data_IF_035275763799
#
_entry.id   IF_035275763799
#
_cell.length_a   1.000
_cell.length_b   1.000
_cell.length_c   1.000
_cell.angle_alpha   90.00
_cell.angle_beta   90.00
_cell.angle_gamma   90.00
#
_symmetry.space_group_name_H-M   'P 1'
#
loop_
_entity.id
_entity.type
_entity.pdbx_description
1 polymer ?
#
# COMPACT_ATOMS: atom_id res chain seq x y z
N UNK A 1 -45.24 -1.19 5.29
CA UNK A 1 -44.95 -0.57 4.25
C UNK A 1 -43.79 0.21 4.64
N UNK A 2 -42.76 -0.38 3.56
CA UNK A 2 -41.50 -0.10 3.57
C UNK A 2 -40.54 -0.02 4.76
N UNK A 3 -40.08 -0.66 5.60
CA UNK A 3 -38.77 -0.49 5.95
C UNK A 3 -37.52 -0.08 5.08
N UNK A 4 -37.16 1.23 5.53
CA UNK A 4 -36.03 1.70 4.72
C UNK A 4 -34.62 0.80 5.53
N UNK A 5 -34.10 0.06 4.74
CA UNK A 5 -32.63 -0.79 4.19
C UNK A 5 -31.50 0.31 4.62
N UNK A 6 -31.19 0.48 5.83
CA UNK A 6 -29.88 1.25 6.05
C UNK A 6 -28.57 0.42 5.77
N UNK A 7 -28.66 0.13 4.67
CA UNK A 7 -27.16 -0.53 3.73
C UNK A 7 -26.18 -0.14 4.62
N UNK A 8 -25.50 -0.12 5.36
CA UNK A 8 -24.07 -0.07 5.88
C UNK A 8 -23.18 -1.14 4.74
N UNK A 9 -23.17 0.09 3.83
CA UNK A 9 -21.68 -0.58 3.13
C UNK A 9 -20.48 -0.21 3.64
N UNK A 10 -20.01 -1.44 4.45
CA UNK A 10 -18.63 -1.58 5.29
C UNK A 10 -17.79 -1.41 3.99
N UNK A 11 -17.26 0.32 3.89
CA UNK A 11 -15.72 -0.04 3.67
C UNK A 11 -14.39 -1.22 3.77
N UNK A 12 -14.71 -1.70 3.81
CA UNK A 12 -13.87 -3.01 4.06
C UNK A 12 -12.06 -1.99 3.40
N UNK A 13 -11.39 -1.78 4.66
CA UNK A 13 -10.31 -1.25 4.79
C UNK A 13 -8.96 -1.53 3.43
N UNK A 14 -8.93 -0.55 2.64
CA UNK A 14 -8.09 0.07 1.88
C UNK A 14 -8.63 1.68 1.16
N UNK A 15 -8.65 2.90 2.15
CA UNK A 15 -8.74 3.93 2.25
C UNK A 15 -8.06 4.81 1.44
N UNK A 16 -7.13 3.57 0.69
CA UNK A 16 -6.42 4.54 -0.77
C UNK A 16 -6.74 4.36 -1.93
N UNK A 17 -7.39 3.27 -2.18
CA UNK A 17 -8.02 2.53 -3.43
C UNK A 17 -9.98 2.85 -3.81
N UNK A 18 -10.40 3.41 -3.04
CA UNK A 18 -11.71 3.87 -2.84
C UNK A 18 -11.47 5.10 -2.91
N UNK A 19 -10.50 5.93 -2.55
CA UNK A 19 -9.99 7.34 -2.98
C UNK A 19 -9.56 7.95 -4.23
N UNK A 20 -8.84 6.46 -4.99
CA UNK A 20 -8.28 6.56 -6.23
C UNK A 20 -9.47 6.66 -7.18
N UNK A 21 -10.28 5.42 -7.07
CA UNK A 21 -10.94 5.37 -7.82
C UNK A 21 -12.66 6.51 -7.97
N UNK A 22 -12.75 7.46 -6.76
CA UNK A 22 -13.38 8.58 -6.64
C UNK A 22 -12.35 9.39 -7.34
N UNK A 23 -11.61 9.45 -7.17
CA UNK A 23 -10.42 10.43 -7.60
C UNK A 23 -10.51 10.44 -9.44
N UNK A 24 -10.36 9.07 -10.07
CA UNK A 24 -10.55 9.10 -11.56
C UNK A 24 -11.87 9.49 -11.84
N UNK A 25 -12.52 9.02 -11.32
CA UNK A 25 -14.57 9.28 -11.58
C UNK A 25 -14.50 11.18 -12.03
N UNK A 26 -14.24 11.71 -11.29
CA UNK A 26 -14.39 13.12 -11.23
C UNK A 26 -13.31 13.73 -11.83
N UNK A 27 -12.22 13.45 -12.31
CA UNK A 27 -11.64 14.11 -13.40
C UNK A 27 -11.99 13.65 -14.93
N UNK A 28 -13.29 12.54 -14.77
CA UNK A 28 -13.74 12.42 -16.31
C UNK A 28 -15.13 13.09 -16.06
N UNK A 29 -15.97 13.77 -15.09
CA UNK A 29 -16.90 14.03 -15.17
C UNK A 29 -16.72 15.68 -14.61
N UNK A 30 -15.78 16.33 -14.15
CA UNK A 30 -15.58 17.63 -13.72
C UNK A 30 -16.35 17.98 -12.28
N UNK A 31 -16.96 17.06 -11.42
CA UNK A 31 -17.56 17.04 -10.18
C UNK A 31 -16.69 17.53 -9.07
N UNK A 32 -17.00 18.73 -8.55
CA UNK A 32 -16.80 19.11 -7.06
C UNK A 32 -16.92 17.83 -6.40
N UNK A 33 -15.58 17.48 -5.66
CA UNK A 33 -16.02 16.50 -4.50
C UNK A 33 -15.89 16.87 -3.33
N UNK A 34 -17.20 16.22 -2.05
CA UNK A 34 -17.08 16.54 -0.58
C UNK A 34 -16.12 15.69 0.16
N UNK A 35 -15.36 15.97 0.97
CA UNK A 35 -14.24 15.28 1.84
C UNK A 35 -15.11 15.30 3.14
N UNK A 36 -15.82 14.73 3.78
CA UNK A 36 -16.17 14.68 5.34
C UNK A 36 -15.43 15.24 6.24
N UNK A 37 -14.18 14.75 6.58
CA UNK A 37 -13.62 15.71 7.19
C UNK A 37 -11.95 15.42 7.14
N UNK A 38 -11.54 16.44 6.18
CA UNK A 38 -9.80 16.65 6.33
C UNK A 38 -8.95 16.53 7.27
N UNK A 39 -9.09 15.97 8.91
CA UNK A 39 -8.34 15.64 9.47
C UNK A 39 -7.34 14.07 9.68
N UNK A 40 -8.60 13.32 9.39
CA UNK A 40 -8.06 11.78 8.87
C UNK A 40 -7.22 11.92 7.51
N UNK A 41 -7.66 12.81 6.68
CA UNK A 41 -6.62 12.42 5.57
C UNK A 41 -5.51 13.16 5.45
N UNK A 42 -5.31 14.05 6.42
CA UNK A 42 -4.41 15.28 6.30
C UNK A 42 -2.95 14.08 7.20
N UNK A 43 -3.21 13.39 8.43
CA UNK A 43 -2.60 12.23 8.70
C UNK A 43 -1.42 11.62 7.76
N UNK A 44 -1.87 11.51 6.82
CA UNK A 44 -1.41 11.13 5.36
C UNK A 44 -0.98 11.88 4.43
N UNK A 45 0.35 12.77 4.55
CA UNK A 45 1.20 14.13 4.25
C UNK A 45 1.39 13.63 2.35
N UNK A 46 2.05 12.01 2.30
CA UNK A 46 1.42 11.51 0.92
C UNK A 46 0.14 11.51 0.42
N UNK A 47 -0.87 11.34 0.94
CA UNK A 47 -2.12 11.62 0.05
C UNK A 47 -2.64 13.03 0.00
N UNK A 48 -1.93 13.71 0.85
CA UNK A 48 -2.71 15.21 0.37
C UNK A 48 -1.37 15.91 -0.68
N UNK A 49 -0.16 15.52 -1.08
CA UNK A 49 0.36 16.19 -1.78
C UNK A 49 -0.15 15.05 -3.15
N UNK A 50 -0.41 13.91 -3.60
CA UNK A 50 -1.16 13.20 -4.50
C UNK A 50 -2.27 14.07 -5.00
N UNK A 51 -3.12 14.40 -3.96
CA UNK A 51 -4.59 15.42 -4.09
C UNK A 51 -4.11 17.05 -4.76
N UNK A 52 -3.05 17.57 -4.11
CA UNK A 52 -2.46 18.40 -4.91
C UNK A 52 -2.13 18.58 -6.25
N UNK A 53 -1.40 17.56 -6.39
CA UNK A 53 -0.88 17.21 -8.22
C UNK A 53 -2.20 16.63 -8.48
N UNK A 54 -3.10 16.28 -8.50
CA UNK A 54 -4.65 15.82 -9.00
C UNK A 54 -5.06 16.90 -10.05
N UNK A 55 -5.09 18.13 -9.24
CA UNK A 55 -5.79 19.40 -9.73
C UNK A 55 -7.44 19.53 -9.73
N UNK A 56 -7.63 18.48 -8.78
CA UNK A 56 -8.77 18.03 -8.45
C UNK A 56 -9.83 19.09 -7.70
N UNK A 57 -10.94 20.09 -7.81
CA UNK A 57 -11.94 20.61 -6.89
C UNK A 57 -12.20 19.72 -5.87
N UNK A 58 -12.17 19.85 -4.61
CA UNK A 58 -12.65 19.44 -3.40
C UNK A 58 -12.84 20.24 -2.39
N UNK A 59 -13.99 20.04 -1.70
CA UNK A 59 -14.48 20.92 -0.69
C UNK A 59 -14.42 19.73 0.75
N UNK A 60 -13.58 20.40 1.95
CA UNK A 60 -14.18 19.80 2.80
C UNK A 60 -15.04 19.89 3.65
N UNK A 61 -15.46 18.84 4.32
CA UNK A 61 -17.10 19.60 5.26
C UNK A 61 -16.34 20.36 6.47
N UNK A 62 -15.22 20.02 6.92
CA UNK A 62 -15.02 20.24 8.01
C UNK A 62 -14.01 21.66 7.69
N UNK A 63 -13.50 21.85 6.76
CA UNK A 63 -12.82 23.29 6.29
C UNK A 63 -13.50 23.86 5.07
N UNK A 64 -14.51 24.12 4.35
CA UNK A 64 -14.96 24.67 2.87
C UNK A 64 -14.36 25.32 2.31
N UNK A 65 -13.57 26.29 2.91
CA UNK A 65 -12.90 27.54 2.02
C UNK A 65 -11.42 26.65 2.19
N UNK A 66 -11.32 25.74 2.05
CA UNK A 66 -9.53 25.13 1.75
C UNK A 66 -9.22 24.67 0.55
N UNK A 67 -8.54 25.74 0.09
CA UNK A 67 -8.03 25.83 -1.51
C UNK A 67 -6.85 25.35 -1.52
N UNK A 68 -6.91 24.55 -2.91
CA UNK A 68 -5.73 23.80 -3.22
C UNK A 68 -4.57 24.32 -2.82
N UNK A 69 -3.78 25.94 -2.35
CA UNK A 69 -3.03 26.39 -1.67
C UNK A 69 -2.91 26.32 -0.51
N UNK A 70 -3.90 26.37 0.46
CA UNK A 70 -3.65 25.84 1.95
C UNK A 70 -3.75 24.24 2.23
N UNK A 71 -4.28 23.52 1.18
CA UNK A 71 -3.95 22.26 1.35
C UNK A 71 -2.40 21.98 1.21
N UNK A 72 -1.76 22.78 -0.07
CA UNK A 72 -0.42 22.48 -0.19
C UNK A 72 0.26 22.88 1.01
N UNK A 73 0.32 23.62 2.04
CA UNK A 73 0.91 24.26 2.99
C UNK A 73 0.53 23.23 4.30
N UNK A 74 -0.62 22.71 4.29
CA UNK A 74 -0.64 21.54 5.43
C UNK A 74 0.10 20.20 4.97
N UNK A 75 0.27 19.91 3.47
CA UNK A 75 0.93 18.65 3.30
C UNK A 75 2.17 18.75 3.75
N UNK A 76 3.04 20.25 3.15
CA UNK A 76 4.36 20.44 3.58
C UNK A 76 4.88 20.38 5.32
N UNK A 77 3.67 21.14 5.54
CA UNK A 77 3.91 21.16 7.39
C UNK A 77 4.22 19.42 8.23
N UNK A 78 2.93 18.89 7.54
CA UNK A 78 2.75 17.29 7.62
C UNK A 78 4.09 16.57 7.51
N UNK A 79 4.73 16.75 6.11
CA UNK A 79 5.92 16.32 5.98
C UNK A 79 7.46 17.00 6.69
N UNK A 80 7.45 18.16 6.99
CA UNK A 80 8.11 18.65 8.18
C UNK A 80 8.58 17.92 9.25
N UNK A 81 7.15 18.04 9.94
CA UNK A 81 6.40 17.66 11.23
C UNK A 81 7.24 15.82 11.16
N UNK A 82 6.49 15.08 10.24
CA UNK A 82 7.23 13.73 10.20
C UNK A 82 8.98 13.40 9.48
N UNK A 83 9.86 14.67 9.23
CA UNK A 83 11.28 14.78 8.94
C UNK A 83 11.93 15.28 10.61
N UNK A 84 10.95 15.89 11.29
CA UNK A 84 11.57 16.27 12.45
C UNK A 84 11.74 15.37 13.53
N UNK A 85 10.00 14.58 13.59
CA UNK A 85 9.98 13.05 14.71
C UNK A 85 11.08 12.32 14.08
N UNK A 86 10.93 11.84 13.12
CA UNK A 86 12.53 11.30 12.50
C UNK A 86 14.06 11.16 12.44
N UNK A 87 14.25 12.53 12.48
CA UNK A 87 15.24 13.54 13.53
C UNK A 87 15.59 13.20 14.52
N UNK A 88 14.82 13.20 15.04
CA UNK A 88 14.79 13.69 16.69
C UNK A 88 14.42 12.22 16.99
N UNK A 89 13.95 11.17 16.94
CA UNK A 89 14.17 9.52 16.87
C UNK A 89 15.46 8.96 16.83
N UNK A 90 16.28 9.58 15.27
CA UNK A 90 17.39 9.30 14.95
C UNK A 90 18.29 9.62 15.82
N UNK A 91 18.45 10.37 16.58
CA UNK A 91 19.62 11.41 17.12
C UNK A 91 19.36 10.74 18.40
N UNK A 92 18.27 10.56 19.11
CA UNK A 92 17.98 9.60 20.15
C UNK A 92 18.91 8.25 19.92
N UNK A 93 18.66 7.69 19.32
CA UNK A 93 19.06 6.41 18.90
C UNK A 93 20.39 6.42 18.91
N UNK A 94 20.61 7.82 18.01
CA UNK A 94 22.69 7.84 17.84
C UNK A 94 23.21 7.41 19.52
N UNK A 95 22.02 8.83 20.47
CA UNK A 95 23.19 9.22 21.65
C UNK A 95 22.95 7.62 22.33
N UNK A 96 22.05 7.00 22.31
CA UNK A 96 22.10 5.71 23.11
C UNK A 96 22.72 4.24 22.53
N UNK A 97 23.14 4.45 21.10
CA UNK A 97 24.43 3.66 20.93
C UNK A 97 25.99 4.16 21.40
N UNK A 98 25.93 5.60 21.37
CA UNK A 98 26.80 6.11 21.62
C UNK A 98 27.07 5.76 23.07
N UNK A 99 26.59 5.36 23.94
CA UNK A 99 26.67 5.18 25.54
C UNK A 99 26.91 3.92 25.66
N UNK A 100 27.14 2.51 24.45
CA UNK A 100 27.53 1.58 24.38
C UNK A 100 25.95 0.44 24.42
N UNK A 101 24.85 1.15 24.15
CA UNK A 101 23.61 0.41 24.66
C UNK A 101 23.35 -0.61 23.18
N UNK A 102 23.31 -1.58 23.23
CA UNK A 102 22.69 -1.78 21.91
C UNK A 102 21.21 -1.61 21.72
N UNK A 103 21.25 -0.88 20.63
CA UNK A 103 19.60 -0.62 19.93
C UNK A 103 19.12 -1.84 18.30
N UNK A 104 18.54 -2.13 18.80
CA UNK A 104 17.59 -3.62 17.93
C UNK A 104 17.39 -4.68 18.78
N UNK A 105 17.55 -6.13 17.46
CA UNK A 105 17.39 -6.73 18.04
C UNK A 105 18.42 -7.83 17.92
N UNK A 106 19.23 -8.30 18.80
CA UNK A 106 20.49 -9.44 18.98
C UNK A 106 20.00 -10.62 18.26
N UNK A 107 21.17 -11.19 17.53
CA UNK A 107 20.93 -12.20 16.66
C UNK A 107 21.07 -13.41 17.46
N UNK A 108 19.71 -14.45 16.95
CA UNK A 108 19.12 -14.85 18.20
C UNK A 108 18.15 -14.93 18.92
N UNK A 109 17.95 -13.87 19.61
CA UNK A 109 17.28 -13.04 20.51
C UNK A 109 16.07 -13.54 20.15
N UNK A 110 14.75 -13.91 20.38
CA UNK A 110 13.25 -14.40 20.09
C UNK A 110 12.59 -13.44 21.21
N UNK A 111 12.20 -12.38 20.49
CA UNK A 111 11.38 -11.53 21.98
C UNK A 111 10.30 -12.17 22.45
N UNK A 112 9.98 -12.32 23.32
CA UNK A 112 8.50 -12.74 24.67
C UNK A 112 7.93 -12.33 23.46
N UNK A 113 7.35 -12.63 22.49
CA UNK A 113 6.11 -12.41 21.74
C UNK A 113 5.33 -13.51 22.37
N UNK A 114 4.02 -12.98 22.71
CA UNK A 114 2.55 -13.67 22.52
C UNK A 114 2.94 -14.24 21.30
N UNK A 115 1.80 -15.50 21.32
CA UNK A 115 2.06 -16.62 20.63
C UNK A 115 0.62 -16.30 19.46
N UNK A 116 -0.28 -15.09 19.97
CA UNK A 116 -0.94 -14.67 19.01
C UNK A 116 -0.79 -13.54 18.42
N UNK A 117 0.42 -13.07 18.50
CA UNK A 117 0.94 -11.71 17.26
C UNK A 117 2.28 -12.29 16.77
N UNK A 118 2.57 -13.76 16.64
CA UNK A 118 3.25 -14.94 16.14
C UNK A 118 2.26 -15.35 14.96
N UNK A 119 1.26 -15.48 14.97
CA UNK A 119 0.20 -15.94 14.56
C UNK A 119 -0.19 -14.85 13.86
N UNK A 120 -0.27 -13.25 14.26
CA UNK A 120 -1.07 -12.81 13.06
C UNK A 120 0.26 -12.44 12.08
N UNK A 121 1.02 -12.95 12.10
CA UNK A 121 2.51 -12.52 11.07
C UNK A 121 2.82 -13.40 10.13
N UNK A 122 1.80 -14.81 10.58
CA UNK A 122 2.35 -15.67 9.32
C UNK A 122 1.47 -15.19 8.21
N UNK A 123 0.17 -14.64 8.28
CA UNK A 123 -0.56 -15.03 7.37
C UNK A 123 -0.13 -13.69 6.36
N UNK A 124 0.63 -12.85 6.81
CA UNK A 124 0.95 -11.72 5.74
C UNK A 124 2.12 -12.25 4.62
N UNK A 125 2.79 -12.99 4.97
CA UNK A 125 4.11 -13.31 3.94
C UNK A 125 2.87 -14.29 2.40
N UNK A 126 1.96 -15.01 3.56
CA UNK A 126 1.26 -16.03 2.36
C UNK A 126 0.28 -15.00 1.71
N UNK A 127 -0.52 -13.72 2.29
CA UNK A 127 -1.20 -12.92 1.61
C UNK A 127 -0.78 -12.50 0.08
N UNK A 128 0.16 -12.14 0.41
CA UNK A 128 1.52 -11.20 -0.12
C UNK A 128 1.71 -11.86 -1.22
N UNK A 129 2.08 -13.61 -1.36
CA UNK A 129 2.21 -14.51 -2.01
C UNK A 129 1.30 -14.65 -3.13
N UNK A 130 -0.27 -14.99 -2.70
CA UNK A 130 -1.47 -14.82 -3.39
C UNK A 130 -1.93 -13.82 -4.33
N UNK A 131 -1.47 -12.63 -3.41
CA UNK A 131 -1.71 -11.62 -4.61
C UNK A 131 -1.13 -11.42 -5.59
N UNK A 132 0.13 -11.99 -5.11
CA UNK A 132 1.16 -11.65 -6.48
C UNK A 132 0.93 -13.22 -7.50
N UNK A 133 0.60 -13.77 -7.44
CA UNK A 133 0.21 -15.28 -7.59
C UNK A 133 -1.17 -14.91 -8.83
N UNK A 134 -1.87 -13.90 -8.25
CA UNK A 134 -3.17 -13.63 -8.46
C UNK A 134 -3.00 -12.44 -9.40
N UNK A 135 -2.18 -11.71 -9.38
CA UNK A 135 -1.54 -10.46 -10.44
C UNK A 135 -1.21 -11.48 -11.84
N UNK A 136 -0.02 -12.04 -11.65
CA UNK A 136 0.12 -12.63 -12.96
C UNK A 136 -0.08 -13.75 -13.21
N UNK A 137 -1.66 -14.32 -12.89
CA UNK A 137 -2.12 -15.53 -13.30
C UNK A 137 -2.49 -15.45 -14.53
N UNK A 138 -2.99 -14.43 -14.65
CA UNK A 138 -3.80 -13.58 -16.84
C UNK A 138 -2.92 -13.46 -17.87
N UNK A 139 -1.01 -13.25 -17.21
CA UNK A 139 -0.38 -13.29 -18.54
C UNK A 139 0.28 -14.94 -18.50
N UNK A 140 -0.22 -15.86 -17.36
CA UNK A 140 1.04 -17.25 -17.27
C UNK A 140 -0.27 -17.69 -18.01
N UNK A 141 -1.73 -17.48 -17.85
CA UNK A 141 -2.55 -18.15 -18.44
C UNK A 141 -2.38 -18.36 -20.13
N UNK A 142 -2.35 -17.17 -20.49
CA UNK A 142 -2.31 -16.36 -21.97
C UNK A 142 -1.13 -17.00 -22.37
N UNK A 143 0.45 -17.07 -21.96
CA UNK A 143 0.83 -18.03 -22.21
C UNK A 143 1.33 -19.69 -22.05
N UNK A 144 0.08 -19.61 -21.53
CA UNK A 144 -0.42 -20.99 -21.27
C UNK A 144 -1.19 -21.95 -22.77
N UNK A 145 -1.88 -21.22 -23.14
CA UNK A 145 -2.68 -21.23 -24.12
C UNK A 145 -1.52 -22.35 -25.63
N UNK A 146 -0.47 -22.43 -25.48
CA UNK A 146 0.08 -23.44 -26.15
C UNK A 146 0.76 -24.45 -25.35
N UNK A 147 0.49 -24.66 -24.18
CA UNK A 147 0.42 -26.01 -23.60
C UNK A 147 2.17 -26.10 -23.36
N UNK A 148 2.70 -25.38 -23.18
CA UNK A 148 4.53 -24.80 -23.32
C UNK A 148 4.85 -25.73 -21.84
N UNK A 149 6.13 -26.16 -21.66
CA UNK A 149 6.78 -26.37 -20.62
C UNK A 149 7.16 -25.30 -19.94
N UNK A 150 7.21 -25.93 -17.64
CA UNK A 150 7.30 -24.49 -17.16
C UNK A 150 8.88 -23.97 -17.05
N UNK A 151 9.29 -24.49 -18.43
CA UNK A 151 10.65 -23.82 -18.38
C UNK A 151 10.38 -22.57 -19.40
N UNK A 152 10.16 -23.00 -20.28
CA UNK A 152 9.59 -22.50 -21.17
C UNK A 152 8.67 -20.91 -21.23
N UNK A 153 7.73 -21.19 -20.10
CA UNK A 153 7.27 -19.99 -19.51
C UNK A 153 8.09 -19.11 -18.40
N UNK A 154 8.80 -19.36 -17.78
CA UNK A 154 10.31 -19.11 -17.08
C UNK A 154 10.76 -18.01 -18.13
N UNK A 155 11.60 -18.63 -19.12
CA UNK A 155 12.06 -17.83 -19.62
C UNK A 155 11.47 -16.90 -20.53
N UNK A 156 10.29 -17.20 -20.96
CA UNK A 156 9.47 -16.02 -21.77
C UNK A 156 9.00 -14.82 -20.24
N UNK A 157 8.82 -15.38 -19.25
CA UNK A 157 8.43 -14.04 -18.26
C UNK A 157 9.63 -13.40 -17.92
N UNK A 158 11.47 -14.31 -18.32
CA UNK A 158 12.36 -13.23 -18.00
C UNK A 158 12.83 -12.27 -19.39
N UNK A 159 12.48 -12.90 -20.42
CA UNK A 159 12.27 -12.00 -21.46
C UNK A 159 11.48 -10.60 -21.82
N UNK A 160 10.47 -11.02 -21.00
CA UNK A 160 8.94 -10.08 -20.67
C UNK A 160 9.71 -8.90 -19.81
N UNK A 161 10.43 -8.95 -18.94
CA UNK A 161 11.28 -8.18 -18.00
C UNK A 161 10.26 -8.25 -16.53
N UNK A 162 9.58 -9.48 -16.82
CA UNK A 162 8.61 -9.57 -15.63
C UNK A 162 9.70 -10.50 -14.51
N UNK A 163 9.91 -9.48 -13.48
CA UNK A 163 10.87 -10.24 -12.46
C UNK A 163 10.33 -10.94 -11.28
N UNK A 164 10.37 -11.94 -10.49
CA UNK A 164 9.87 -12.44 -9.16
C UNK A 164 9.62 -11.24 -8.24
N UNK A 165 8.87 -11.99 -7.18
CA UNK A 165 8.18 -10.94 -5.53
C UNK A 165 9.57 -10.71 -5.48
N UNK A 166 10.67 -11.39 -5.32
CA UNK A 166 12.28 -11.07 -4.95
C UNK A 166 13.12 -10.27 -5.56
N UNK A 167 12.71 -10.21 -6.85
CA UNK A 167 13.56 -9.20 -8.23
C UNK A 167 14.25 -9.98 -8.91
N UNK A 168 14.27 -11.76 -8.36
CA UNK A 168 15.13 -12.48 -9.20
C UNK A 168 14.14 -13.21 -10.79
N UNK A 169 15.31 -13.76 -11.39
CA UNK A 169 15.09 -14.38 -12.65
C UNK A 169 13.93 -15.74 -12.50
N UNK A 170 13.08 -16.22 -13.61
CA UNK A 170 12.31 -17.27 -13.37
C UNK A 170 12.37 -18.00 -13.13
N UNK A 171 12.48 -19.16 -12.74
CA UNK A 171 12.77 -20.62 -12.66
C UNK A 171 11.34 -21.88 -12.76
N UNK A 172 11.46 -22.89 -13.56
CA UNK A 172 10.49 -23.71 -13.66
C UNK A 172 9.81 -24.36 -12.36
N UNK A 173 10.08 -24.07 -11.07
CA UNK A 173 10.10 -24.12 -9.58
C UNK A 173 9.01 -23.17 -9.36
N UNK A 174 10.02 -22.11 -9.59
CA UNK A 174 9.03 -20.68 -9.50
C UNK A 174 7.86 -20.59 -10.04
N UNK A 175 7.53 -20.80 -11.38
CA UNK A 175 6.02 -21.12 -12.65
C UNK A 175 5.47 -22.56 -11.69
N UNK A 176 5.33 -23.18 -11.07
CA UNK A 176 5.15 -24.26 -10.50
C UNK A 176 4.29 -23.47 -9.27
N UNK A 177 5.54 -23.29 -8.68
CA UNK A 177 4.72 -22.39 -7.08
C UNK A 177 4.18 -21.19 -7.11
N UNK A 178 3.84 -20.78 -8.87
CA UNK A 178 3.26 -19.64 -8.83
C UNK A 178 1.01 -20.02 -9.03
N UNK A 179 1.81 -21.32 -9.95
CA UNK A 179 0.48 -22.22 -10.76
C UNK A 179 0.10 -23.23 -9.50
N UNK A 180 0.69 -23.59 -8.75
CA UNK A 180 -0.15 -24.27 -7.75
C UNK A 180 -0.89 -23.06 -6.07
N UNK A 181 -0.69 -21.69 -6.41
CA UNK A 181 -1.37 -20.63 -5.19
C UNK A 181 -2.53 -20.23 -6.24
N UNK A 182 -2.77 -20.41 -7.61
CA UNK A 182 -3.98 -20.53 -8.41
C UNK A 182 -4.78 -21.37 -8.24
#
# INVERSE_FOLDING_TARGET
MDAGRNGKVGLTNNTVECALFVMALAKLTGATRLIAKLDRLSRNGAFLMTLRDTGIAFVACDMPNANSFIIGIMALVAQHEREAISARTKAALAAVKARGVYVGRRKGEVPPMRAEVMAMGQDAPVRKADAFAASLLPIVIEVRGRALPLRAIAADLTVTGIMTARGGAWTATAVRNLLARA
#
